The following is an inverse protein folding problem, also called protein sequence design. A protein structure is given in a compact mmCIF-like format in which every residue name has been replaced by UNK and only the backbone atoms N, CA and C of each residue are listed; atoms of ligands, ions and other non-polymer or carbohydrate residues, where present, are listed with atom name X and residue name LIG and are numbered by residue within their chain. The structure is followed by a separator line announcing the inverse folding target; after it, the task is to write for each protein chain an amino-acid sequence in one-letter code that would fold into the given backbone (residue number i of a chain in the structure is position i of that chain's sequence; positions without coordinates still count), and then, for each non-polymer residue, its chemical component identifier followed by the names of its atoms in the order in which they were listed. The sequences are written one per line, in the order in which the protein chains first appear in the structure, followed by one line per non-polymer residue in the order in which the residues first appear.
data_IF_724245717923
#
_entry.id   IF_724245717923
#
_cell.length_a   1.000
_cell.length_b   1.000
_cell.length_c   1.000
_cell.angle_alpha   90.00
_cell.angle_beta   90.00
_cell.angle_gamma   90.00
#
_symmetry.space_group_name_H-M   'P 1'
#
loop_
_entity.id
_entity.type
_entity.pdbx_description
1 polymer ?
#
# COMPACT_ATOMS: atom_id res chain seq x y z
N UNK A 1 -44.24 36.28 51.96
CA UNK A 1 -42.99 34.67 52.54
C UNK A 1 -43.45 34.28 51.30
N UNK A 2 -42.66 33.17 50.69
CA UNK A 2 -41.94 32.30 50.06
C UNK A 2 -42.38 32.38 48.25
N UNK A 3 -42.74 33.04 47.57
CA UNK A 3 -42.87 33.02 46.07
C UNK A 3 -41.58 33.49 44.73
N UNK A 4 -40.78 34.88 45.69
CA UNK A 4 -40.12 35.91 44.84
C UNK A 4 -38.59 35.41 45.08
N UNK A 5 -38.27 34.28 46.64
CA UNK A 5 -37.09 34.13 46.65
C UNK A 5 -36.81 32.47 46.06
N UNK A 6 -37.67 31.59 45.18
CA UNK A 6 -37.81 30.75 44.24
C UNK A 6 -37.39 30.49 43.05
N UNK A 7 -37.66 32.00 42.43
CA UNK A 7 -37.12 32.40 40.89
C UNK A 7 -36.01 32.69 40.64
N UNK A 8 -35.28 33.46 41.22
CA UNK A 8 -33.92 33.70 41.47
C UNK A 8 -32.63 32.15 41.97
N UNK A 9 -32.92 31.19 42.52
CA UNK A 9 -32.32 30.04 42.61
C UNK A 9 -32.86 29.25 41.02
N UNK A 10 -33.35 29.19 40.71
CA UNK A 10 -33.90 27.97 39.84
C UNK A 10 -32.92 28.66 38.24
N UNK A 11 -32.94 29.95 38.49
CA UNK A 11 -31.86 30.65 37.01
C UNK A 11 -30.94 30.41 37.11
N UNK A 12 -30.42 30.71 38.43
CA UNK A 12 -28.87 30.26 38.47
C UNK A 12 -28.62 28.78 38.26
N UNK A 13 -29.49 27.92 38.60
CA UNK A 13 -29.20 26.37 38.66
C UNK A 13 -28.89 26.00 37.13
N UNK A 14 -29.99 26.71 36.42
CA UNK A 14 -30.12 26.05 34.78
C UNK A 14 -29.06 26.89 34.05
N UNK A 15 -27.88 28.17 34.82
CA UNK A 15 -26.95 28.68 34.55
C UNK A 15 -25.96 27.72 34.56
N UNK A 16 -25.25 27.33 35.87
CA UNK A 16 -24.80 26.67 36.90
C UNK A 16 -24.05 25.24 35.80
N UNK A 17 -25.78 24.44 35.68
CA UNK A 17 -26.01 23.29 34.76
C UNK A 17 -24.99 23.66 33.44
N UNK A 18 -25.84 24.45 32.63
CA UNK A 18 -24.76 24.87 31.21
C UNK A 18 -23.83 24.75 31.26
N UNK A 19 -22.80 25.55 32.40
CA UNK A 19 -21.17 26.10 32.49
C UNK A 19 -21.12 24.73 32.96
N UNK A 20 -21.49 23.78 34.13
CA UNK A 20 -20.90 22.66 34.50
C UNK A 20 -21.00 21.46 32.66
N UNK A 21 -21.85 21.92 32.45
CA UNK A 21 -21.92 20.95 30.89
C UNK A 21 -20.61 21.40 30.34
N UNK A 22 -20.58 23.11 29.64
CA UNK A 22 -19.13 23.15 29.02
C UNK A 22 -18.06 22.85 29.49
N UNK A 23 -17.59 22.76 30.74
CA UNK A 23 -16.69 22.23 31.48
C UNK A 23 -16.34 20.69 31.09
N UNK A 24 -17.86 19.59 31.77
CA UNK A 24 -17.36 18.65 31.63
C UNK A 24 -17.01 18.13 29.86
N UNK A 25 -17.62 18.35 29.18
CA UNK A 25 -17.31 18.59 27.55
C UNK A 25 -15.82 18.68 27.53
N UNK A 26 -15.74 19.54 27.43
CA UNK A 26 -14.38 20.48 27.71
C UNK A 26 -13.09 19.23 28.03
N UNK A 27 -13.50 19.03 29.61
CA UNK A 27 -12.15 17.83 30.32
C UNK A 27 -12.15 16.15 29.30
N UNK A 28 -13.73 15.96 28.65
CA UNK A 28 -14.04 15.11 27.62
C UNK A 28 -12.97 15.10 26.64
N UNK A 29 -13.26 16.39 26.02
CA UNK A 29 -12.61 17.02 24.38
C UNK A 29 -10.79 16.38 24.80
N UNK A 30 -10.62 17.13 25.73
CA UNK A 30 -9.15 17.05 26.74
C UNK A 30 -8.16 16.04 26.76
N UNK A 31 -9.18 15.46 27.60
CA UNK A 31 -9.12 13.77 27.78
C UNK A 31 -8.41 12.60 26.40
N UNK A 32 -10.00 13.00 25.44
CA UNK A 32 -9.91 12.45 24.27
C UNK A 32 -8.14 12.63 22.96
N UNK A 33 -7.84 14.25 23.19
CA UNK A 33 -7.00 14.82 22.52
C UNK A 33 -5.86 14.33 23.71
N UNK A 34 -5.96 13.87 24.40
CA UNK A 34 -4.48 13.70 25.04
C UNK A 34 -4.24 12.03 25.32
N UNK A 35 -5.16 11.41 24.78
CA UNK A 35 -5.22 9.45 24.62
C UNK A 35 -4.86 9.52 23.19
N UNK A 36 -5.16 10.40 22.20
CA UNK A 36 -4.28 10.93 20.76
C UNK A 36 -2.90 11.13 21.00
N UNK A 37 -2.46 11.94 21.82
CA UNK A 37 -0.98 12.34 21.98
C UNK A 37 -0.37 11.49 22.52
N UNK A 38 -0.70 10.49 23.12
CA UNK A 38 0.16 9.31 23.76
C UNK A 38 0.53 8.55 22.60
N UNK A 39 0.18 8.14 21.50
CA UNK A 39 0.67 7.83 20.19
C UNK A 39 1.38 7.65 19.65
N UNK A 40 2.60 9.49 19.90
CA UNK A 40 3.54 9.94 19.12
C UNK A 40 4.99 9.13 19.19
N UNK A 41 4.95 8.22 19.76
CA UNK A 41 6.13 7.33 20.18
C UNK A 41 6.35 6.38 18.84
N UNK A 42 7.24 6.67 18.14
CA UNK A 42 7.94 6.39 16.92
C UNK A 42 8.73 5.58 16.98
N UNK A 43 9.27 5.68 18.25
CA UNK A 43 10.52 4.73 18.82
C UNK A 43 10.62 3.60 20.04
N UNK A 44 10.62 1.97 20.14
CA UNK A 44 9.71 1.87 20.76
C UNK A 44 10.73 1.40 21.89
N UNK A 45 10.61 0.80 23.27
CA UNK A 45 11.62 0.26 24.14
C UNK A 45 12.94 -0.29 23.26
N UNK A 46 13.87 0.07 23.69
CA UNK A 46 15.17 -0.75 23.12
C UNK A 46 15.57 -0.09 22.03
N UNK A 47 15.12 1.60 21.86
CA UNK A 47 15.67 2.72 20.37
C UNK A 47 15.38 1.31 19.24
N UNK A 48 14.09 0.88 19.02
CA UNK A 48 13.61 0.11 17.33
C UNK A 48 12.94 1.48 17.08
N UNK A 49 13.02 1.69 15.76
CA UNK A 49 12.27 2.25 15.19
C UNK A 49 11.43 1.81 14.33
N UNK A 50 9.80 2.06 14.59
CA UNK A 50 9.17 1.33 13.94
C UNK A 50 8.34 1.59 12.11
N UNK A 51 8.33 1.08 11.36
CA UNK A 51 8.40 1.31 9.95
C UNK A 51 6.75 1.39 9.99
N UNK A 52 6.47 2.17 8.96
CA UNK A 52 5.36 1.67 8.67
C UNK A 52 4.84 0.61 7.38
N UNK A 53 3.61 0.05 7.00
CA UNK A 53 3.72 -1.56 6.55
C UNK A 53 4.07 -1.10 4.91
N UNK A 54 3.82 -1.94 4.46
CA UNK A 54 3.64 -2.15 3.22
C UNK A 54 2.72 -1.05 2.62
N UNK A 55 2.82 -0.21 1.71
CA UNK A 55 2.39 0.93 1.38
C UNK A 55 1.81 2.08 2.12
N UNK A 56 2.44 2.07 3.70
CA UNK A 56 2.49 3.10 4.29
C UNK A 56 2.88 4.50 3.68
N UNK A 57 3.02 5.13 4.80
CA UNK A 57 3.52 6.53 4.14
C UNK A 57 5.12 6.75 5.20
N UNK A 58 5.74 8.04 4.19
CA UNK A 58 7.26 7.97 4.83
C UNK A 58 6.96 9.49 6.26
N UNK A 59 7.54 9.29 7.21
CA UNK A 59 7.46 10.30 8.04
C UNK A 59 9.13 10.75 8.30
N UNK A 60 8.83 11.65 8.77
CA UNK A 60 10.03 12.74 9.51
C UNK A 60 9.95 12.42 10.79
N UNK A 61 11.19 11.82 11.19
CA UNK A 61 11.47 11.61 13.17
C UNK A 61 12.87 12.72 13.35
N UNK A 62 12.18 14.01 13.86
CA UNK A 62 13.10 14.69 15.27
C UNK A 62 13.59 14.40 15.92
N UNK A 63 15.09 13.44 16.31
CA UNK A 63 15.81 12.54 16.86
C UNK A 63 16.91 14.03 17.31
N UNK A 64 16.93 14.22 18.97
CA UNK A 64 18.06 14.87 19.72
C UNK A 64 19.31 13.77 20.04
N UNK A 65 20.39 14.50 19.31
CA UNK A 65 21.85 13.45 19.72
C UNK A 65 22.76 14.36 19.91
N UNK A 66 23.18 13.67 20.81
CA UNK A 66 24.48 14.07 21.66
C UNK A 66 25.87 13.66 20.76
N UNK A 67 26.61 14.68 20.86
CA UNK A 67 28.02 13.90 19.82
C UNK A 67 29.06 13.83 21.07
N UNK A 68 30.31 13.71 20.30
CA UNK A 68 31.84 13.73 21.63
C UNK A 68 31.57 14.76 22.61
N UNK A 69 31.12 16.01 22.24
CA UNK A 69 31.02 16.80 23.22
C UNK A 69 29.90 16.54 24.02
N UNK A 70 29.85 16.25 25.24
CA UNK A 70 27.94 16.48 25.77
C UNK A 70 27.36 17.53 25.65
N UNK A 71 28.35 18.75 25.30
CA UNK A 71 27.13 20.01 26.05
C UNK A 71 26.61 20.68 24.55
N UNK A 72 27.25 19.82 23.93
CA UNK A 72 26.18 19.88 22.54
C UNK A 72 25.35 18.86 21.71
N UNK A 73 24.18 19.36 21.87
CA UNK A 73 22.98 18.65 21.70
C UNK A 73 22.61 19.12 20.15
N UNK A 74 22.60 18.14 19.03
CA UNK A 74 22.20 18.59 17.85
C UNK A 74 20.40 17.78 17.79
N UNK A 75 19.85 18.87 16.97
CA UNK A 75 18.42 18.14 16.12
C UNK A 75 18.90 17.42 14.98
N UNK A 76 18.58 15.90 15.01
CA UNK A 76 18.66 15.43 13.60
C UNK A 76 17.58 15.15 13.07
N UNK A 77 17.11 15.36 11.86
CA UNK A 77 15.61 15.12 11.05
C UNK A 77 16.10 13.59 10.36
N UNK A 78 15.86 12.43 10.56
CA UNK A 78 15.72 11.27 10.03
C UNK A 78 14.53 11.19 9.49
N UNK A 79 14.82 10.34 8.20
CA UNK A 79 13.45 9.92 6.87
C UNK A 79 13.43 8.80 7.10
N UNK A 80 11.94 8.42 7.65
CA UNK A 80 11.97 7.13 7.74
C UNK A 80 11.04 6.80 6.49
N UNK A 81 11.24 5.52 6.02
CA UNK A 81 10.51 5.14 4.84
C UNK A 81 9.45 3.96 5.26
N UNK A 82 8.49 3.62 4.17
CA UNK A 82 7.41 2.74 4.70
C UNK A 82 8.51 1.39 4.30
N UNK A 83 8.26 -0.15 4.75
CA UNK A 83 8.31 -1.22 4.17
C UNK A 83 8.24 -1.16 2.89
N UNK A 84 9.20 -1.80 1.83
CA UNK A 84 8.79 -2.59 0.84
C UNK A 84 9.05 -4.16 0.45
N UNK A 85 8.69 -4.86 -0.46
CA UNK A 85 8.35 -6.26 -0.55
C UNK A 85 9.66 -6.54 -0.92
N UNK A 86 9.98 -8.18 -0.49
CA UNK A 86 11.66 -8.43 -1.01
C UNK A 86 11.13 -9.08 -2.63
N UNK A 87 11.71 -9.31 -3.34
CA UNK A 87 11.50 -10.40 -4.38
C UNK A 87 10.81 -11.22 -4.05
N UNK A 88 10.85 -12.18 -3.73
CA UNK A 88 10.25 -13.85 -2.39
C UNK A 88 8.74 -13.26 -1.93
N UNK A 89 9.08 -12.20 -1.13
CA UNK A 89 7.52 -11.80 -0.62
C UNK A 89 6.65 -11.37 -1.93
N UNK A 90 7.35 -10.38 -2.43
CA UNK A 90 6.27 -10.55 -3.58
C UNK A 90 5.59 -11.31 -4.65
N UNK A 91 6.53 -12.17 -4.82
CA UNK A 91 6.31 -13.36 -5.66
C UNK A 91 5.11 -14.78 -4.82
N UNK A 92 5.16 -14.50 -3.81
CA UNK A 92 4.24 -15.11 -2.23
C UNK A 92 3.03 -14.54 -2.71
N UNK A 93 3.20 -12.86 -3.03
CA UNK A 93 2.13 -12.57 -3.03
C UNK A 93 1.28 -12.62 -4.47
N UNK A 94 1.83 -12.61 -5.04
CA UNK A 94 1.10 -12.82 -6.72
C UNK A 94 0.75 -14.21 -6.42
N UNK A 95 1.38 -15.07 -6.41
CA UNK A 95 0.92 -16.52 -6.40
C UNK A 95 -0.55 -16.54 -5.83
N UNK A 96 -0.55 -16.20 -4.52
CA UNK A 96 -2.02 -16.20 -4.03
C UNK A 96 -2.76 -15.09 -4.34
N UNK A 97 -2.69 -13.94 -5.39
CA UNK A 97 -3.56 -13.39 -6.02
C UNK A 97 -3.90 -13.85 -7.08
N UNK A 98 -2.79 -14.84 -7.74
CA UNK A 98 -3.60 -15.97 -8.81
C UNK A 98 -4.29 -16.98 -8.77
N UNK A 99 -3.91 -17.72 -7.77
CA UNK A 99 -4.89 -18.80 -7.03
C UNK A 99 -6.33 -17.97 -6.81
N UNK A 100 -6.58 -16.81 -6.23
CA UNK A 100 -8.05 -16.18 -5.63
C UNK A 100 -8.32 -15.68 -7.31
N UNK A 101 -7.30 -15.68 -8.30
CA UNK A 101 -7.63 -14.64 -9.43
C UNK A 101 -9.18 -15.08 -10.20
N UNK A 102 -9.43 -16.53 -10.29
CA UNK A 102 -10.77 -16.74 -11.00
C UNK A 102 -11.94 -16.19 -9.37
N UNK A 103 -11.96 -16.39 -8.58
CA UNK A 103 -12.85 -16.03 -7.49
C UNK A 103 -13.02 -14.31 -7.17
N UNK A 104 -11.66 -13.71 -7.67
CA UNK A 104 -11.74 -12.26 -7.47
C UNK A 104 -12.21 -11.25 -8.41
N UNK A 105 -12.53 -12.10 -9.99
CA UNK A 105 -12.80 -11.45 -11.65
C UNK A 105 -13.97 -11.96 -11.64
N UNK A 106 -14.66 -12.83 -11.44
CA UNK A 106 -15.88 -14.10 -11.77
C UNK A 106 -16.72 -13.54 -10.85
N UNK A 107 -18.25 -13.96 -11.37
CA UNK A 107 -19.37 -14.27 -10.04
C UNK A 107 -18.75 -15.45 -9.99
N UNK A 108 -19.38 -16.32 -8.61
CA UNK A 108 -19.62 -17.31 -8.23
C UNK A 108 -19.74 -18.66 -9.13
N UNK A 109 -20.26 -18.43 -9.95
CA UNK A 109 -21.07 -19.24 -11.06
C UNK A 109 -20.45 -19.45 -12.42
N UNK A 110 -19.08 -18.77 -12.40
CA UNK A 110 -18.90 -18.29 -14.49
C UNK A 110 -16.99 -18.93 -14.10
N UNK A 111 -16.45 -19.27 -14.88
CA UNK A 111 -15.36 -19.65 -14.99
C UNK A 111 -14.57 -18.90 -15.95
N UNK A 112 -13.10 -19.06 -16.73
CA UNK A 112 -12.41 -18.23 -18.07
C UNK A 112 -13.07 -18.99 -19.58
N UNK A 113 -13.01 -20.39 -18.85
CA UNK A 113 -14.13 -20.59 -20.42
C UNK A 113 -15.34 -20.25 -21.33
N UNK A 114 -16.05 -19.76 -19.85
CA UNK A 114 -17.33 -19.18 -20.44
C UNK A 114 -17.25 -17.94 -19.53
N UNK A 115 -17.43 -17.11 -19.98
CA UNK A 115 -17.79 -15.70 -19.23
C UNK A 115 -19.14 -15.21 -19.95
N UNK A 116 -20.11 -14.56 -19.41
CA UNK A 116 -21.11 -14.44 -19.91
C UNK A 116 -21.91 -12.79 -19.42
N UNK A 117 -21.06 -13.03 -17.52
CA UNK A 117 -21.39 -11.89 -17.00
C UNK A 117 -20.36 -10.54 -17.41
N UNK A 118 -20.08 -9.02 -16.63
CA UNK A 118 -18.89 -8.55 -16.78
C UNK A 118 -18.20 -8.87 -15.47
N UNK A 119 -17.04 -9.02 -16.09
CA UNK A 119 -15.65 -8.83 -15.16
C UNK A 119 -15.48 -7.96 -14.12
N UNK A 120 -15.03 -8.03 -12.60
CA UNK A 120 -14.88 -7.44 -11.99
C UNK A 120 -13.16 -7.01 -12.11
N UNK A 121 -12.83 -6.23 -12.63
CA UNK A 121 -11.50 -6.16 -12.67
C UNK A 121 -11.00 -4.59 -11.84
N UNK A 122 -10.65 -4.92 -10.99
CA UNK A 122 -9.90 -3.66 -10.27
C UNK A 122 -8.61 -3.14 -10.33
N UNK A 123 -8.03 -2.16 -10.89
CA UNK A 123 -7.17 -1.86 -10.62
C UNK A 123 -5.93 -1.70 -9.79
N UNK A 124 -6.42 -1.56 -8.41
CA UNK A 124 -5.48 -1.74 -7.07
C UNK A 124 -6.22 -2.34 -6.08
N UNK A 125 -5.24 -3.22 -5.60
CA UNK A 125 -5.45 -4.57 -4.32
C UNK A 125 -4.60 -3.65 -3.18
N UNK A 126 -5.88 -2.89 -1.94
CA UNK A 126 -5.31 -1.78 -0.98
C UNK A 126 -4.58 -2.74 0.00
N UNK A 127 -5.27 -4.11 0.70
CA UNK A 127 -4.79 -4.66 1.16
C UNK A 127 -3.28 -5.04 0.77
N UNK A 128 -2.86 -5.57 0.36
CA UNK A 128 -1.23 -6.10 -0.60
C UNK A 128 -0.56 -5.29 -1.07
N UNK A 129 -1.06 -4.22 -1.56
CA UNK A 129 -0.24 -2.41 -1.80
C UNK A 129 -0.04 -3.36 -3.25
N UNK A 130 -0.90 -3.65 -4.13
CA UNK A 130 -0.42 -4.37 -5.35
C UNK A 130 -1.34 -3.42 -6.37
N UNK A 131 -0.71 -3.48 -7.75
CA UNK A 131 -1.46 -2.73 -8.69
C UNK A 131 -1.82 -3.88 -9.22
N UNK A 132 -2.76 -3.69 -10.61
CA UNK A 132 -3.59 -4.81 -11.26
C UNK A 132 -3.69 -3.75 -12.56
N UNK A 133 -3.15 -4.84 -13.57
CA UNK A 133 -3.24 -4.21 -14.92
C UNK A 133 -4.01 -5.22 -16.06
N UNK A 134 -4.41 -4.75 -16.84
CA UNK A 134 -5.15 -6.20 -18.10
C UNK A 134 -5.02 -5.64 -19.37
N UNK A 135 -4.98 -6.44 -20.03
CA UNK A 135 -5.79 -6.22 -21.19
C UNK A 135 -6.27 -7.83 -22.81
N UNK A 136 -6.99 -6.93 -22.92
CA UNK A 136 -8.40 -7.79 -24.12
C UNK A 136 -7.32 -8.41 -25.48
N UNK A 137 -7.08 -9.25 -25.73
CA UNK A 137 -6.62 -9.56 -27.21
C UNK A 137 -7.89 -10.35 -27.75
N UNK A 138 -9.15 -10.64 -28.60
CA UNK A 138 -10.00 -10.99 -29.59
C UNK A 138 -9.29 -11.85 -30.62
N UNK A 139 -9.21 -13.21 -30.21
CA UNK A 139 -8.13 -14.15 -31.58
C UNK A 139 -9.24 -14.80 -32.16
N UNK A 140 -10.48 -14.86 -32.08
CA UNK A 140 -11.39 -15.60 -32.74
C UNK A 140 -12.88 -15.43 -32.44
N UNK A 141 -13.86 -15.36 -33.60
CA UNK A 141 -15.06 -14.85 -33.61
C UNK A 141 -15.90 -16.10 -34.15
N UNK A 142 -16.65 -17.19 -33.03
CA UNK A 142 -17.74 -17.96 -33.73
C UNK A 142 -18.90 -17.45 -33.88
N UNK A 143 -19.76 -17.96 -35.27
CA UNK A 143 -20.95 -17.68 -35.12
C UNK A 143 -21.76 -18.92 -35.67
N UNK A 144 -22.13 -19.66 -34.98
CA UNK A 144 -22.85 -21.18 -35.38
C UNK A 144 -21.52 -21.99 -36.03
N UNK A 145 -21.47 -22.08 -36.57
CA UNK A 145 -20.69 -23.69 -37.49
C UNK A 145 -19.12 -23.04 -37.92
N UNK A 146 -19.13 -21.38 -37.98
CA UNK A 146 -17.95 -21.21 -38.39
C UNK A 146 -17.63 -20.02 -37.30
N UNK A 147 -16.23 -20.56 -37.71
CA UNK A 147 -15.11 -19.82 -36.58
C UNK A 147 -14.26 -19.05 -37.80
N UNK A 148 -14.19 -17.62 -37.45
CA UNK A 148 -12.96 -17.13 -38.24
C UNK A 148 -12.28 -16.41 -36.96
N UNK A 149 -10.94 -16.48 -37.69
CA UNK A 149 -10.11 -16.62 -36.88
C UNK A 149 -8.97 -15.06 -37.37
N UNK A 150 -7.77 -14.43 -36.53
CA UNK A 150 -7.15 -13.56 -37.01
C UNK A 150 -6.40 -13.84 -38.78
N UNK A 151 -6.24 -14.94 -38.85
CA UNK A 151 -5.71 -15.38 -40.36
C UNK A 151 -6.64 -15.04 -41.22
N UNK A 152 -7.79 -15.37 -41.11
CA UNK A 152 -8.85 -15.44 -41.74
C UNK A 152 -9.32 -13.50 -42.36
N UNK A 153 -9.21 -13.19 -40.95
CA UNK A 153 -10.17 -11.65 -40.89
C UNK A 153 -9.72 -10.89 -39.77
N UNK A 154 -8.34 -10.02 -39.75
CA UNK A 154 -7.77 -9.63 -39.15
C UNK A 154 -8.30 -8.34 -38.59
N UNK A 155 -8.99 -7.59 -39.45
CA UNK A 155 -10.00 -6.48 -39.04
C UNK A 155 -11.21 -6.33 -38.48
N UNK A 156 -11.37 -7.88 -39.10
CA UNK A 156 -13.09 -8.06 -38.51
C UNK A 156 -12.95 -8.50 -36.75
N UNK A 157 -11.84 -8.96 -36.70
CA UNK A 157 -11.49 -9.73 -35.11
C UNK A 157 -11.10 -8.55 -34.05
N UNK A 158 -10.32 -7.73 -34.67
CA UNK A 158 -9.90 -6.34 -33.77
C UNK A 158 -11.03 -5.29 -33.84
N UNK A 159 -11.89 -5.46 -34.15
CA UNK A 159 -13.20 -4.62 -33.84
C UNK A 159 -13.49 -4.98 -32.72
N UNK A 160 -13.95 -6.17 -31.99
CA UNK A 160 -14.07 -6.91 -30.39
C UNK A 160 -12.54 -6.03 -30.04
N UNK A 161 -11.88 -5.70 -30.30
CA UNK A 161 -11.25 -5.11 -28.44
C UNK A 161 -11.51 -4.44 -28.02
N UNK A 162 -12.89 -3.84 -28.24
CA UNK A 162 -13.43 -2.65 -27.26
C UNK A 162 -14.43 -3.41 -26.75
N UNK A 163 -14.25 -4.89 -26.75
CA UNK A 163 -15.80 -5.93 -25.93
C UNK A 163 -15.57 -5.43 -24.93
N UNK A 164 -13.90 -5.36 -24.24
CA UNK A 164 -14.11 -5.25 -22.45
C UNK A 164 -13.38 -3.50 -22.61
N UNK A 165 -14.78 -3.11 -21.43
CA UNK A 165 -14.86 -2.10 -21.31
C UNK A 165 -14.08 -1.70 -19.26
N UNK A 166 -14.40 -0.14 -19.52
CA UNK A 166 -13.33 0.12 -18.17
C UNK A 166 -13.96 -0.84 -17.04
N UNK A 167 -13.24 -1.32 -16.20
CA UNK A 167 -13.40 -2.16 -14.97
C UNK A 167 -13.65 -3.53 -15.38
N UNK A 168 -13.77 -3.96 -16.82
CA UNK A 168 -14.20 -5.25 -17.12
C UNK A 168 -15.72 -5.78 -17.52
N UNK A 169 -16.01 -4.38 -18.05
CA UNK A 169 -17.82 -4.53 -18.31
C UNK A 169 -17.69 -4.74 -19.91
N UNK A 170 -18.50 -6.05 -19.78
CA UNK A 170 -18.74 -6.60 -21.57
C UNK A 170 -19.38 -6.01 -21.99
N UNK A 171 -19.49 -5.34 -23.09
CA UNK A 171 -20.35 -4.96 -24.14
C UNK A 171 -20.78 -5.38 -25.06
N UNK A 172 -22.35 -6.35 -24.10
CA UNK A 172 -22.84 -7.59 -24.99
C UNK A 172 -23.15 -7.14 -26.35
N UNK A 173 -23.15 -5.88 -26.69
CA UNK A 173 -24.06 -4.95 -27.87
C UNK A 173 -23.22 -5.39 -29.18
N UNK A 174 -22.31 -5.57 -28.58
CA UNK A 174 -20.96 -5.97 -29.86
C UNK A 174 -21.05 -7.00 -30.86
N UNK A 175 -21.83 -8.41 -30.29
CA UNK A 175 -21.81 -9.14 -30.45
C UNK A 175 -23.26 -9.46 -30.80
N UNK A 176 -23.34 -10.25 -31.94
CA UNK A 176 -24.76 -10.90 -32.31
C UNK A 176 -25.30 -12.03 -31.47
N UNK A 177 -26.63 -12.01 -31.66
CA UNK A 177 -27.07 -13.59 -30.72
C UNK A 177 -26.26 -14.71 -31.31
N UNK A 178 -26.31 -15.46 -30.18
CA UNK A 178 -25.37 -16.74 -30.07
C UNK A 178 -23.90 -16.68 -30.68
N UNK A 179 -23.62 -15.25 -30.88
CA UNK A 179 -22.17 -15.49 -31.08
C UNK A 179 -21.17 -15.74 -29.59
N UNK A 180 -19.91 -16.37 -29.87
CA UNK A 180 -18.99 -16.53 -28.97
C UNK A 180 -17.52 -15.75 -29.83
N UNK A 181 -16.77 -14.67 -28.59
CA UNK A 181 -16.10 -14.47 -29.24
C UNK A 181 -14.71 -14.77 -27.90
N UNK A 182 -13.67 -15.90 -29.16
CA UNK A 182 -12.60 -16.30 -28.12
C UNK A 182 -11.50 -14.88 -28.23
N UNK A 183 -10.39 -15.13 -27.17
CA UNK A 183 -9.36 -13.81 -26.41
C UNK A 183 -8.79 -14.20 -25.31
N UNK A 184 -7.31 -13.64 -25.62
CA UNK A 184 -6.68 -13.95 -24.69
C UNK A 184 -6.71 -12.37 -23.81
N UNK A 185 -7.43 -12.88 -21.92
CA UNK A 185 -6.95 -11.66 -21.41
C UNK A 185 -5.61 -12.02 -20.37
N UNK A 186 -4.80 -11.06 -20.68
CA UNK A 186 -3.49 -10.67 -19.98
C UNK A 186 -3.79 -10.05 -18.82
N UNK A 187 -3.50 -10.21 -17.62
CA UNK A 187 -3.00 -9.88 -16.50
C UNK A 187 -1.79 -9.46 -16.04
N UNK A 188 -1.90 -8.49 -15.53
CA UNK A 188 -0.04 -8.12 -14.78
C UNK A 188 -0.80 -7.62 -13.51
N UNK A 189 -0.04 -7.72 -12.21
CA UNK A 189 0.47 -7.70 -11.04
C UNK A 189 1.74 -6.81 -11.01
N UNK A 190 1.85 -5.80 -10.49
CA UNK A 190 2.78 -5.30 -9.85
C UNK A 190 3.10 -4.28 -9.05
N UNK A 191 3.99 -3.91 -8.22
CA UNK A 191 4.25 -3.86 -6.63
C UNK A 191 5.95 -3.51 -6.89
N UNK A 192 5.79 -2.22 -5.90
CA UNK A 192 7.56 -1.86 -5.90
C UNK A 192 8.68 -3.18 -4.63
N UNK A 193 9.24 -3.25 -5.20
CA UNK A 193 9.84 -4.28 -4.84
C UNK A 193 11.38 -3.49 -4.11
N UNK A 194 12.18 -3.84 -2.92
CA UNK A 194 13.68 -3.55 -2.87
C UNK A 194 14.32 -4.38 -3.98
N UNK A 195 15.32 -3.39 -4.27
CA UNK A 195 16.68 -3.81 -5.15
C UNK A 195 17.16 -5.01 -4.63
N UNK A 196 17.26 -6.18 -5.43
CA UNK A 196 18.34 -6.99 -5.08
C UNK A 196 19.50 -6.48 -4.28
N UNK A 197 20.05 -6.94 -3.32
CA UNK A 197 21.60 -6.30 -3.32
C UNK A 197 22.08 -7.43 -4.11
N UNK A 198 22.99 -6.29 -4.59
CA UNK A 198 23.49 -6.59 -5.80
C UNK A 198 25.02 -7.25 -4.93
N UNK A 199 25.17 -9.26 -4.88
CA UNK A 199 27.00 -9.49 -4.17
C UNK A 199 27.64 -8.22 -5.25
N UNK A 200 27.98 -7.84 -4.58
CA UNK A 200 29.17 -7.25 -5.11
C UNK A 200 30.38 -8.74 -5.56
N UNK A 201 30.50 -8.26 -6.84
CA UNK A 201 31.87 -9.17 -7.53
C UNK A 201 32.66 -9.40 -6.97
N UNK A 202 33.34 -10.42 -6.44
CA UNK A 202 34.45 -10.77 -5.37
C UNK A 202 36.10 -9.61 -5.91
N UNK A 203 36.07 -9.32 -7.57
CA UNK A 203 36.86 -8.53 -7.71
C UNK A 203 36.75 -6.92 -7.67
N UNK A 204 35.56 -6.60 -7.36
CA UNK A 204 35.25 -4.94 -7.11
C UNK A 204 35.57 -4.51 -5.29
N UNK A 205 35.59 -5.59 -4.65
CA UNK A 205 35.77 -6.07 -3.23
C UNK A 205 37.41 -5.56 -3.09
N UNK A 206 38.31 -5.94 -4.17
CA UNK A 206 39.97 -5.75 -3.95
C UNK A 206 40.13 -4.28 -4.37
N UNK A 207 39.42 -3.63 -5.39
CA UNK A 207 39.79 -2.41 -5.50
C UNK A 207 39.34 -1.78 -4.40
N UNK A 208 38.92 -2.04 -3.05
CA UNK A 208 38.18 -0.95 -2.17
C UNK A 208 39.02 -0.72 -1.26
N UNK A 209 40.09 -1.99 -1.48
CA UNK A 209 41.29 -1.88 -0.29
C UNK A 209 42.78 -1.39 -1.07
N UNK A 210 43.11 -0.17 -1.60
CA UNK A 210 44.31 0.44 -2.22
C UNK A 210 45.62 -0.43 -1.35
N UNK A 211 46.13 -1.32 -2.28
CA UNK A 211 47.32 -2.13 -1.68
C UNK A 211 48.27 -1.04 -1.44
N UNK A 212 48.26 -0.16 -0.76
CA UNK A 212 49.25 0.83 0.08
C UNK A 212 49.38 0.48 0.95
N UNK A 213 50.94 -0.31 0.97
CA UNK A 213 51.12 -1.24 2.33
C UNK A 213 51.69 0.31 3.11
N UNK A 214 51.15 0.77 3.83
CA UNK A 214 51.59 1.07 4.92
C UNK A 214 51.68 0.49 6.29
N UNK A 215 53.16 0.59 6.06
CA UNK A 215 53.29 -1.05 7.08
C UNK A 215 53.65 0.11 8.44
N UNK A 216 52.08 0.62 9.46
CA UNK A 216 52.37 0.54 10.18
C UNK A 216 52.87 0.10 11.72
N UNK A 217 53.75 0.57 12.02
CA UNK A 217 54.81 -0.20 13.29
C UNK A 217 54.31 0.24 14.29
N UNK A 218 54.26 -0.50 15.75
CA UNK A 218 53.91 0.55 16.93
C UNK A 218 54.32 -0.23 17.92
N UNK A 219 55.51 0.33 19.10
CA UNK A 219 55.96 0.63 20.11
C UNK A 219 54.76 0.46 21.27
N UNK A 220 54.80 -0.26 22.33
CA UNK A 220 54.19 -0.03 23.76
C UNK A 220 55.76 -0.42 24.58
N UNK A 221 55.81 0.80 25.21
CA UNK A 221 56.99 0.70 26.66
C UNK A 221 55.73 0.32 27.74
N UNK A 222 55.71 -0.65 28.56
CA UNK A 222 54.88 -0.75 29.39
C UNK A 222 55.65 0.41 30.73
N UNK A 223 55.19 1.25 31.27
CA UNK A 223 55.41 1.95 32.27
C UNK A 223 54.80 1.18 33.37
N UNK A 224 55.61 0.88 34.57
CA UNK A 224 55.65 0.27 35.61
C UNK A 224 55.40 1.31 37.11
#
# INVERSE_FOLDING_TARGET
MHKLLRFFTSQDEAMIKKQAGILIVSLILSSLLFLESQKDGHIQSGYILEREGIGGNEYNLPLQVEGINPEKKENVNIKVSPRIYTKEEADQVFSSLHEKAESLLLSEDESFDEIKTSLHLTNYFPEENVKMSWSFTPTALINGDKKITEDDNLELILNYRSILGDKGKIYHELLEQDQILEGILEIKFSTNILSPKEEPDDAELENYFPEENVKMSWSFTPTA
#
